data_IF_403429716610
#
_entry.id   IF_403429716610
#
_cell.length_a   1.000
_cell.length_b   1.000
_cell.length_c   1.000
_cell.angle_alpha   90.00
_cell.angle_beta   90.00
_cell.angle_gamma   90.00
#
_symmetry.space_group_name_H-M   'P 1'
#
loop_
_entity.id
_entity.type
_entity.pdbx_description
1 polymer ?
#
# COMPACT_ATOMS: atom_id res chain seq x y z
N UNK A 1 3.45 -17.34 0.29
CA UNK A 1 3.06 -15.68 0.04
C UNK A 1 2.24 -15.53 -1.72
N UNK A 2 1.68 -14.67 -2.01
CA UNK A 2 1.45 -14.17 -3.10
C UNK A 2 2.62 -13.60 -4.50
N UNK A 3 3.34 -13.60 -5.34
CA UNK A 3 3.99 -12.83 -5.67
C UNK A 3 3.02 -11.95 -6.65
N UNK A 4 3.35 -10.55 -6.21
CA UNK A 4 2.88 -9.15 -6.90
C UNK A 4 4.05 -8.76 -7.97
N UNK A 5 3.45 -8.60 -8.75
CA UNK A 5 4.13 -8.28 -10.13
C UNK A 5 3.95 -7.64 -11.08
N UNK A 6 4.42 -6.35 -12.05
CA UNK A 6 3.24 -5.48 -12.34
C UNK A 6 2.11 -6.30 -13.19
N UNK A 7 2.47 -7.37 -13.72
CA UNK A 7 1.41 -7.79 -14.12
C UNK A 7 -0.19 -8.19 -13.40
N UNK A 8 0.05 -7.65 -11.66
CA UNK A 8 -1.19 -8.13 -11.26
C UNK A 8 -1.50 -6.98 -10.57
N UNK A 9 -0.56 -5.85 -10.59
CA UNK A 9 -0.91 -4.73 -9.61
C UNK A 9 -1.78 -3.54 -10.27
N UNK A 10 -2.51 -3.06 -9.29
CA UNK A 10 -4.02 -2.95 -9.10
C UNK A 10 -4.58 -3.98 -9.67
N UNK A 11 -4.41 -5.01 -9.36
CA UNK A 11 -5.19 -5.99 -9.33
C UNK A 11 -6.04 -6.43 -8.08
N UNK A 12 -7.09 -6.88 -7.33
CA UNK A 12 -7.18 -7.46 -5.73
C UNK A 12 -6.50 -8.36 -5.36
N UNK A 13 -6.08 -8.36 -4.34
CA UNK A 13 -5.88 -9.53 -2.96
C UNK A 13 -7.23 -9.83 -2.42
N UNK A 14 -7.57 -11.34 -2.64
CA UNK A 14 -8.52 -11.85 -2.25
C UNK A 14 -8.18 -12.82 -1.12
N UNK A 15 -8.89 -13.06 0.09
CA UNK A 15 -8.99 -13.84 1.23
C UNK A 15 -9.21 -15.42 0.33
N UNK A 16 -9.10 -16.83 1.19
CA UNK A 16 -9.42 -18.23 0.70
C UNK A 16 -11.14 -18.07 0.90
N UNK A 17 -12.29 -17.00 1.02
CA UNK A 17 -13.13 -17.04 0.57
C UNK A 17 -13.87 -15.86 -0.65
N UNK A 18 -12.65 -15.72 -1.50
CA UNK A 18 -12.83 -14.57 -2.15
C UNK A 18 -13.17 -13.44 -1.86
N UNK A 19 -12.91 -12.78 -0.13
CA UNK A 19 -12.90 -11.36 0.30
C UNK A 19 -12.19 -10.74 -0.36
N UNK A 20 -12.45 -9.08 -0.79
CA UNK A 20 -11.43 -8.44 -0.70
C UNK A 20 -10.64 -8.05 0.26
N UNK A 21 -9.10 -8.19 0.37
CA UNK A 21 -8.12 -7.84 2.03
C UNK A 21 -7.36 -6.83 1.17
N UNK A 22 -7.60 -6.64 0.00
CA UNK A 22 -6.79 -5.54 -0.56
C UNK A 22 -5.96 -5.12 -2.19
N UNK A 23 -5.28 -4.02 -2.15
CA UNK A 23 -4.72 -4.04 -3.92
C UNK A 23 -3.62 -4.21 -3.87
N UNK A 24 -3.08 -5.15 -4.53
CA UNK A 24 -1.64 -5.82 -5.14
C UNK A 24 -0.99 -4.20 -5.77
N UNK A 25 -0.18 -3.75 -5.04
CA UNK A 25 0.55 -3.06 -5.64
C UNK A 25 2.26 -3.30 -5.85
N UNK A 26 2.42 -3.21 -7.51
CA UNK A 26 4.21 -3.37 -7.68
C UNK A 26 5.19 -2.46 -6.66
N UNK A 27 5.86 -3.33 -5.81
CA UNK A 27 7.20 -2.63 -5.55
C UNK A 27 8.31 -3.11 -6.14
N UNK A 28 9.00 -1.62 -6.13
CA UNK A 28 10.92 -1.52 -7.14
C UNK A 28 11.54 -2.46 -5.95
N UNK A 29 11.89 -3.24 -7.04
CA UNK A 29 13.28 -4.19 -6.11
C UNK A 29 14.81 -3.20 -6.59
N UNK A 30 15.08 -2.82 -5.44
CA UNK A 30 16.27 -2.64 -5.56
C UNK A 30 17.61 -3.35 -6.27
N UNK A 31 17.17 -4.57 -6.20
CA UNK A 31 18.14 -5.25 -6.60
C UNK A 31 17.99 -6.06 -8.02
N UNK A 32 16.57 -5.98 -8.86
CA UNK A 32 16.23 -6.43 -9.88
C UNK A 32 15.63 -7.84 -9.09
N UNK A 33 15.88 -8.73 -8.42
CA UNK A 33 15.28 -10.23 -7.75
C UNK A 33 14.11 -9.70 -6.94
N UNK A 34 13.08 -10.59 -7.17
CA UNK A 34 12.03 -10.75 -6.53
C UNK A 34 11.97 -11.67 -5.13
N UNK A 35 12.26 -11.13 -4.18
CA UNK A 35 12.72 -11.95 -2.60
C UNK A 35 11.50 -12.57 -2.47
N UNK A 36 10.01 -12.80 -3.38
CA UNK A 36 8.39 -13.27 -2.64
C UNK A 36 7.80 -13.02 -2.15
N UNK A 37 8.66 -11.69 -1.96
CA UNK A 37 7.21 -10.88 -1.27
C UNK A 37 6.22 -9.67 -1.61
N UNK A 38 5.51 -9.95 -1.94
CA UNK A 38 4.00 -9.07 -2.10
C UNK A 38 3.53 -8.09 -1.65
N UNK A 39 3.64 -6.95 -1.50
CA UNK A 39 2.94 -6.01 -0.56
C UNK A 39 1.69 -5.56 -1.62
N UNK A 40 0.34 -5.22 -0.71
CA UNK A 40 -1.11 -4.66 -1.12
C UNK A 40 -1.65 -3.52 0.06
N UNK A 41 -2.08 -2.59 -0.65
CA UNK A 41 -2.81 -1.49 -0.02
C UNK A 41 -3.92 -2.15 0.81
N UNK A 42 -4.08 -1.96 2.17
CA UNK A 42 -5.25 -2.68 2.78
C UNK A 42 -6.71 -2.00 2.07
N UNK A 43 -7.77 -2.77 2.35
CA UNK A 43 -9.42 -2.64 2.05
C UNK A 43 -9.44 -1.47 2.95
N UNK A 44 -8.86 -1.33 3.82
CA UNK A 44 -9.77 0.14 4.78
C UNK A 44 -9.02 1.25 4.30
N UNK A 45 -7.92 1.12 3.88
CA UNK A 45 -7.17 2.16 3.12
C UNK A 45 -7.96 2.87 2.17
N UNK A 46 -8.65 1.25 1.26
CA UNK A 46 -9.01 1.64 -0.08
C UNK A 46 -10.72 2.45 0.10
N UNK A 47 -11.25 1.90 1.20
CA UNK A 47 -12.59 2.79 1.68
C UNK A 47 -12.40 3.84 2.13
N UNK A 48 -11.71 4.29 2.76
CA UNK A 48 -10.93 5.37 3.21
C UNK A 48 -10.67 6.75 2.22
N UNK A 49 -10.29 6.07 1.06
CA UNK A 49 -9.28 7.04 0.34
C UNK A 49 -10.38 7.26 -0.83
N UNK A 50 -11.08 6.28 -1.98
CA UNK A 50 -11.79 6.13 -3.37
C UNK A 50 -12.93 7.22 -3.04
N UNK A 51 -14.07 6.95 -1.91
CA UNK A 51 -14.92 8.34 -2.19
C UNK A 51 -14.47 9.80 -1.86
N UNK A 52 -13.31 10.32 -1.47
CA UNK A 52 -12.70 11.38 -1.07
C UNK A 52 -12.04 11.29 -2.56
N UNK A 53 -11.55 10.22 -3.65
CA UNK A 53 -10.94 10.97 -4.83
C UNK A 53 -12.42 11.10 -5.88
N UNK A 54 -13.25 10.33 -5.37
CA UNK A 54 -14.34 10.26 -6.71
C UNK A 54 -15.10 11.38 -6.21
N UNK A 55 -15.16 12.10 -4.96
CA UNK A 55 -15.88 13.60 -4.82
C UNK A 55 -15.44 14.55 -4.69
N UNK A 56 -13.98 14.62 -4.55
CA UNK A 56 -13.11 15.96 -4.51
C UNK A 56 -11.99 15.67 -5.88
N UNK A 57 -11.65 15.15 -6.25
CA UNK A 57 -10.52 14.62 -7.25
C UNK A 57 -9.12 14.80 -6.28
N UNK A 58 -9.25 14.91 -5.14
CA UNK A 58 -8.57 14.46 -4.22
C UNK A 58 -8.58 13.93 -2.65
N UNK A 59 -7.12 13.33 -2.23
CA UNK A 59 -7.49 13.39 -0.59
C UNK A 59 -7.00 14.46 0.08
N UNK A 60 -7.80 14.62 1.11
CA UNK A 60 -7.56 16.02 1.95
C UNK A 60 -6.95 14.76 2.89
N UNK A 61 -5.53 15.26 3.37
CA UNK A 61 -4.70 14.63 4.89
C UNK A 61 -4.46 15.67 5.35
N UNK A 62 -5.43 15.76 7.06
CA UNK A 62 -4.56 16.71 7.82
C UNK A 62 -3.54 16.13 8.87
N UNK A 63 -2.76 16.93 9.16
CA UNK A 63 -1.51 16.90 9.32
C UNK A 63 -0.94 18.17 10.21
N UNK A 64 0.03 17.78 11.04
CA UNK A 64 0.67 18.56 12.03
C UNK A 64 1.86 19.27 11.74
N UNK A 65 1.91 19.36 10.38
CA UNK A 65 3.41 19.92 10.19
C UNK A 65 4.63 19.55 10.30
N UNK A 66 5.03 18.28 10.91
CA UNK A 66 6.15 17.74 11.05
C UNK A 66 6.83 17.00 10.10
N UNK A 67 8.02 16.97 10.20
CA UNK A 67 8.46 15.40 9.71
C UNK A 67 8.76 14.39 10.91
N UNK A 68 8.30 13.31 10.30
CA UNK A 68 8.60 12.05 11.24
C UNK A 68 10.71 11.54 11.00
N UNK A 69 11.19 11.53 11.79
CA UNK A 69 12.57 10.75 11.91
C UNK A 69 12.16 9.20 11.83
N UNK A 70 13.47 8.46 10.89
CA UNK A 70 13.03 7.61 10.51
C UNK A 70 13.48 6.50 11.65
N UNK A 71 12.64 5.74 11.33
CA UNK A 71 12.89 4.44 12.89
C UNK A 71 13.87 4.15 13.33
N UNK A 72 14.65 3.76 11.95
CA UNK A 72 16.28 3.52 12.31
C UNK A 72 16.92 4.54 13.12
N UNK A 73 17.18 6.01 13.07
CA UNK A 73 17.39 6.67 13.19
C UNK A 73 16.89 7.28 14.63
N UNK A 74 15.96 7.34 15.14
CA UNK A 74 14.73 7.31 15.99
C UNK A 74 15.13 5.88 17.17
N UNK A 75 15.26 4.65 16.70
CA UNK A 75 16.02 3.88 17.45
C UNK A 75 17.32 4.44 18.59
N UNK A 76 18.23 4.47 17.43
CA UNK A 76 19.93 5.12 18.06
C UNK A 76 19.86 6.58 18.94
N UNK A 77 18.98 6.82 19.72
CA UNK A 77 18.79 8.24 20.10
C UNK A 77 17.99 7.96 21.51
#
# INVERSE_FOLDING_TARGET
DASINPGNSGGPLLDSHGHLIGLNTAIFSNTGSSTGIGFAVPTDDIKRIVPQLVEHGRVKLAGIGIARVDAKIARKL
#
